data_IF_451475038993
#
_entry.id   IF_451475038993
#
_cell.length_a   1.000
_cell.length_b   1.000
_cell.length_c   1.000
_cell.angle_alpha   90.00
_cell.angle_beta   90.00
_cell.angle_gamma   90.00
#
_symmetry.space_group_name_H-M   'P 1'
#
loop_
_entity.id
_entity.type
_entity.pdbx_description
1 polymer ?
#
# COMPACT_ATOMS: atom_id res chain seq x y z
N UNK A 1 6.40 2.20 2.75
CA UNK A 1 7.76 2.41 3.57
C UNK A 1 8.09 1.43 4.59
N UNK A 2 7.06 1.73 5.78
CA UNK A 2 7.07 1.16 6.84
C UNK A 2 6.11 0.24 7.50
N UNK A 3 5.86 -0.62 6.30
CA UNK A 3 5.17 -2.14 6.40
C UNK A 3 4.78 -3.18 6.08
N UNK A 4 6.77 -3.39 6.02
CA UNK A 4 6.76 -4.88 5.77
C UNK A 4 6.22 -5.91 7.11
N UNK A 5 5.70 -5.55 8.41
CA UNK A 5 5.02 -6.07 9.23
C UNK A 5 3.62 -6.74 8.71
N UNK A 6 2.89 -5.95 7.64
CA UNK A 6 1.54 -6.51 6.99
C UNK A 6 2.35 -7.85 6.32
N UNK A 7 3.05 -7.27 5.37
CA UNK A 7 3.48 -8.34 4.31
C UNK A 7 4.26 -9.82 5.17
N UNK A 8 4.95 -9.53 6.21
CA UNK A 8 5.82 -10.41 6.74
C UNK A 8 3.96 -11.71 7.98
N UNK A 9 3.02 -10.60 8.28
CA UNK A 9 2.04 -11.44 8.89
C UNK A 9 1.31 -12.22 8.08
N UNK A 10 1.17 -11.95 6.39
CA UNK A 10 0.57 -12.51 5.46
C UNK A 10 2.06 -13.38 5.13
N UNK A 11 2.96 -14.13 5.67
CA UNK A 11 3.69 -15.39 5.29
C UNK A 11 4.32 -14.79 4.24
N UNK A 12 4.62 -13.21 4.18
CA UNK A 12 6.11 -13.46 3.08
C UNK A 12 7.25 -13.69 3.78
N UNK A 13 8.03 -14.22 3.75
CA UNK A 13 9.46 -14.82 4.54
C UNK A 13 10.45 -13.45 4.68
N UNK A 14 11.63 -14.19 5.45
CA UNK A 14 12.51 -13.06 6.02
C UNK A 14 13.62 -13.45 4.60
N UNK A 15 13.32 -15.10 3.67
CA UNK A 15 14.23 -15.00 2.72
C UNK A 15 14.01 -13.85 1.76
N UNK A 16 12.66 -14.05 1.35
CA UNK A 16 11.88 -13.20 -0.18
C UNK A 16 12.22 -11.61 0.68
N UNK A 17 12.62 -11.00 1.66
CA UNK A 17 13.02 -9.62 2.45
C UNK A 17 14.23 -9.40 1.60
N UNK A 18 15.46 -10.68 2.30
CA UNK A 18 16.38 -10.54 1.77
C UNK A 18 16.78 -10.22 0.32
N UNK A 19 16.19 -11.42 -0.21
CA UNK A 19 16.42 -11.25 -1.67
C UNK A 19 15.95 -10.29 -2.52
N UNK A 20 15.04 -9.03 -1.95
CA UNK A 20 14.88 -8.17 -2.63
C UNK A 20 15.92 -7.16 -2.35
N UNK A 21 16.36 -6.76 -0.87
CA UNK A 21 17.00 -5.89 -0.22
C UNK A 21 18.15 -6.00 -1.11
N UNK A 22 18.78 -6.97 -1.31
CA UNK A 22 19.94 -7.36 -2.53
C UNK A 22 19.60 -7.82 -3.68
N UNK A 23 18.35 -7.54 -4.06
CA UNK A 23 18.24 -7.72 -5.64
C UNK A 23 18.51 -8.79 -6.35
N UNK A 24 18.71 -9.59 -5.97
CA UNK A 24 19.35 -10.88 -6.20
C UNK A 24 18.22 -11.62 -7.09
N UNK A 25 18.50 -13.02 -7.73
CA UNK A 25 18.14 -13.68 -8.39
C UNK A 25 16.57 -13.74 -8.46
N UNK A 26 16.24 -14.04 -7.36
CA UNK A 26 15.28 -14.26 -6.76
C UNK A 26 14.46 -13.64 -6.00
N UNK A 27 14.78 -12.25 -6.43
CA UNK A 27 14.13 -10.77 -6.18
C UNK A 27 12.84 -10.86 -6.81
N UNK A 28 11.35 -11.15 -6.36
CA UNK A 28 10.46 -11.04 -6.86
C UNK A 28 10.32 -9.31 -8.19
N UNK A 29 10.89 -8.40 -7.81
CA UNK A 29 11.32 -7.43 -8.25
C UNK A 29 12.45 -7.52 -9.34
N UNK A 30 13.03 -8.76 -9.41
CA UNK A 30 13.86 -8.55 -10.48
C UNK A 30 15.39 -7.60 -10.16
N UNK A 31 15.85 -7.26 -9.20
CA UNK A 31 17.23 -6.22 -8.77
C UNK A 31 16.19 -4.85 -9.15
N UNK A 32 15.00 -4.58 -9.66
CA UNK A 32 15.02 -3.26 -10.16
C UNK A 32 14.46 -1.92 -9.39
N UNK A 33 13.91 -2.37 -8.29
CA UNK A 33 13.57 -1.39 -7.14
C UNK A 33 15.02 -1.23 -6.29
N UNK A 34 14.85 -0.21 -5.60
CA UNK A 34 15.35 0.25 -3.82
C UNK A 34 15.23 -1.00 -3.29
N UNK A 35 16.22 -0.68 -2.10
CA UNK A 35 15.92 -1.97 -1.28
C UNK A 35 14.32 -0.93 -0.33
N UNK A 36 14.11 -2.31 0.09
CA UNK A 36 12.50 -2.04 1.10
C UNK A 36 11.24 -1.53 0.08
N UNK A 37 11.96 -1.48 -0.99
CA UNK A 37 10.47 -1.57 -2.22
C UNK A 37 9.81 -2.93 -2.69
N UNK A 38 9.11 -3.43 -1.06
CA UNK A 38 8.58 -5.13 -1.25
C UNK A 38 7.00 -4.92 -2.31
N UNK A 39 6.83 -6.10 -2.93
CA UNK A 39 6.00 -5.77 -3.97
C UNK A 39 5.27 -8.03 -3.86
N UNK A 40 4.08 -7.90 -3.77
CA UNK A 40 4.02 -9.32 -3.84
C UNK A 40 2.24 -9.71 -4.21
N UNK A 41 2.05 -10.05 -5.50
CA UNK A 41 0.66 -9.80 -6.37
C UNK A 41 0.50 -11.60 -5.35
N UNK A 42 0.98 -12.48 -4.67
CA UNK A 42 0.36 -13.42 -3.71
C UNK A 42 -0.18 -12.99 -2.66
N UNK A 43 -0.12 -11.83 -2.30
CA UNK A 43 -0.08 -11.34 -0.89
C UNK A 43 -1.09 -10.35 -0.96
N UNK A 44 -1.59 -10.03 -2.38
CA UNK A 44 -2.37 -8.61 -2.68
C UNK A 44 -1.67 -7.94 -1.94
N UNK A 45 -0.16 -7.41 -2.04
CA UNK A 45 0.37 -6.17 -1.55
C UNK A 45 1.17 -5.39 -2.71
N UNK A 46 0.33 -4.24 -2.98
CA UNK A 46 1.00 -3.10 -4.16
C UNK A 46 2.39 -3.33 -3.62
N UNK A 47 3.50 -3.07 -5.12
CA UNK A 47 4.66 -2.47 -5.06
C UNK A 47 4.68 -1.35 -4.36
N UNK A 48 5.52 -1.17 -3.57
CA UNK A 48 6.03 0.50 -2.75
C UNK A 48 6.63 0.98 -3.72
N UNK A 49 6.52 2.46 -4.00
CA UNK A 49 7.30 3.61 -4.56
C UNK A 49 7.89 4.80 -3.81
N UNK A 50 8.76 4.90 -4.90
CA UNK A 50 9.46 6.06 -3.92
C UNK A 50 8.36 7.43 -3.71
N UNK A 51 7.66 8.30 -4.59
CA UNK A 51 6.93 9.05 -4.75
C UNK A 51 5.83 8.87 -3.29
N UNK A 52 6.14 9.74 -2.29
CA UNK A 52 4.91 9.57 -1.52
C UNK A 52 3.44 9.87 -1.31
N UNK A 53 2.86 9.66 -0.74
CA UNK A 53 1.30 9.70 -0.72
C UNK A 53 0.53 9.13 -2.65
N UNK A 54 1.32 8.86 -3.45
CA UNK A 54 1.09 8.53 -4.39
C UNK A 54 0.35 7.45 -4.50
N UNK A 55 0.26 6.37 -3.54
CA UNK A 55 -0.44 5.26 -3.38
C UNK A 55 -2.11 4.91 -2.71
N UNK A 56 -2.31 6.69 -2.36
CA UNK A 56 -3.70 7.32 -1.57
C UNK A 56 -4.51 6.61 -2.80
N UNK A 57 -4.61 7.81 -3.99
CA UNK A 57 -5.45 7.58 -5.31
C UNK A 57 -5.62 6.33 -5.70
N UNK A 58 -4.17 5.87 -5.70
CA UNK A 58 -4.49 3.84 -6.26
C UNK A 58 -5.14 3.43 -5.82
N UNK A 59 -4.95 3.34 -4.29
CA UNK A 59 -6.06 2.81 -3.56
C UNK A 59 -7.37 3.01 -3.89
N UNK A 60 -7.76 4.18 -3.85
CA UNK A 60 -8.94 4.70 -3.92
C UNK A 60 -10.24 3.51 -5.37
N UNK A 61 -9.12 4.12 -6.54
CA UNK A 61 -8.83 3.28 -7.75
C UNK A 61 -9.28 1.99 -7.86
N UNK A 62 -8.62 1.17 -6.96
CA UNK A 62 -8.68 -0.24 -6.48
C UNK A 62 -9.82 -0.90 -5.59
N UNK A 63 -10.29 0.41 -4.74
CA UNK A 63 -11.54 -0.18 -4.29
C UNK A 63 -12.56 0.24 -4.99
N UNK A 64 -12.94 1.57 -5.78
CA UNK A 64 -14.22 1.56 -6.85
C UNK A 64 -13.54 0.38 -8.08
N UNK A 65 -12.55 -0.55 -8.23
CA UNK A 65 -12.77 -1.66 -9.10
C UNK A 65 -13.19 -2.80 -8.17
N UNK A 66 -12.89 -2.83 -7.38
CA UNK A 66 -13.46 -4.19 -6.24
C UNK A 66 -14.95 -3.83 -6.26
N UNK A 67 -15.63 -2.56 -5.96
CA UNK A 67 -16.91 -2.14 -6.22
C UNK A 67 -17.91 -2.67 -7.55
N UNK A 68 -16.87 -1.96 -8.46
CA UNK A 68 -17.49 -2.35 -9.77
C UNK A 68 -18.16 -3.86 -9.93
N UNK A 69 -16.71 -4.61 -9.30
CA UNK A 69 -16.89 -6.38 -9.51
C UNK A 69 -17.85 -6.65 -8.81
N UNK A 70 -18.06 -6.23 -7.91
CA UNK A 70 -19.56 -6.46 -6.64
C UNK A 70 -18.63 -7.69 -5.79
N UNK A 71 -17.20 -7.35 -5.37
CA UNK A 71 -16.39 -8.19 -4.65
C UNK A 71 -16.72 -7.89 -3.13
N UNK A 72 -17.03 -8.86 -2.29
CA UNK A 72 -16.39 -8.47 -0.49
C UNK A 72 -15.31 -8.59 -0.37
N UNK A 73 -14.59 -7.17 -0.75
CA UNK A 73 -12.91 -6.57 -0.40
C UNK A 73 -13.18 -5.53 0.12
N UNK A 74 -12.00 -5.62 0.60
CA UNK A 74 -11.46 -3.64 0.73
C UNK A 74 -9.91 -3.48 0.12
N UNK A 75 -10.01 -2.17 -0.06
CA UNK A 75 -8.49 -1.32 -0.12
C UNK A 75 -8.07 -0.90 0.79
N UNK A 76 -6.62 -1.27 1.54
CA UNK A 76 -6.45 -0.65 2.47
C UNK A 76 -5.18 0.26 2.16
N UNK A 77 -4.67 1.42 3.01
CA UNK A 77 -3.79 2.21 2.39
C UNK A 77 -3.01 3.00 3.79
N UNK A 78 -1.49 3.08 3.42
CA UNK A 78 -1.15 3.49 4.62
C UNK A 78 0.24 4.65 4.14
N UNK A 79 -0.49 5.59 4.87
CA UNK A 79 0.47 6.89 4.93
C UNK A 79 1.01 7.58 6.38
N UNK A 80 2.20 7.99 6.15
CA UNK A 80 2.42 8.77 7.23
C UNK A 80 2.01 10.46 7.38
N UNK A 81 2.04 10.85 9.19
CA UNK A 81 1.48 12.40 9.11
C UNK A 81 2.20 13.53 7.84
N UNK A 82 3.33 13.61 7.60
CA UNK A 82 4.03 14.05 6.42
C UNK A 82 3.36 13.95 4.66
N UNK A 83 3.69 12.76 4.77
CA UNK A 83 2.48 12.33 3.89
C UNK A 83 1.10 12.57 3.74
N UNK A 84 0.42 13.32 4.61
CA UNK A 84 -0.96 13.73 4.92
C UNK A 84 -0.79 15.18 3.85
N UNK A 85 0.06 15.89 4.35
CA UNK A 85 -0.11 17.19 3.40
C UNK A 85 0.38 17.43 2.08
N UNK A 86 0.98 16.45 1.44
CA UNK A 86 0.75 16.37 0.10
C UNK A 86 -0.25 15.69 -0.28
N UNK A 87 -1.67 15.77 0.46
CA UNK A 87 -2.76 15.20 -0.35
C UNK A 87 -3.88 15.98 0.76
N UNK A 88 -3.53 16.94 1.37
CA UNK A 88 -4.47 17.53 1.59
C UNK A 88 -4.84 19.32 1.27
N UNK A 89 -3.98 19.06 -0.27
CA UNK A 89 -3.78 20.25 -0.56
C UNK A 89 -5.22 19.99 -2.06
N UNK A 90 -6.55 20.42 -1.93
CA UNK A 90 -7.31 20.18 -2.60
C UNK A 90 -8.08 19.46 -3.11
N UNK A 91 -9.13 18.80 -3.60
CA UNK A 91 -10.31 18.65 -4.39
C UNK A 91 -10.38 17.22 -4.90
N UNK A 92 -10.26 16.10 -3.98
CA UNK A 92 -11.16 14.67 -3.77
C UNK A 92 -12.04 14.79 -2.77
N UNK A 93 -13.25 15.29 -3.18
CA UNK A 93 -14.82 14.57 -3.20
C UNK A 93 -14.78 13.41 -3.23
N UNK A 94 -14.99 12.33 -2.84
CA UNK A 94 -14.58 10.92 -2.81
C UNK A 94 -16.30 10.43 -2.86
N UNK A 95 -16.92 9.97 -4.41
CA UNK A 95 -17.94 8.87 -4.30
C UNK A 95 -17.82 7.33 -3.52
N UNK A 96 -16.93 7.14 -2.81
CA UNK A 96 -16.80 6.15 -2.08
C UNK A 96 -16.49 6.85 -0.98
N UNK A 97 -16.51 6.18 0.39
CA UNK A 97 -16.60 6.58 1.60
C UNK A 97 -15.53 6.12 2.17
N UNK A 98 -14.73 7.10 2.18
CA UNK A 98 -13.17 7.05 3.01
C UNK A 98 -13.07 6.76 4.04
N UNK A 99 -12.96 5.47 5.08
CA UNK A 99 -12.99 5.21 6.64
C UNK A 99 -11.42 5.45 6.76
N UNK A 100 -11.32 6.86 7.50
CA UNK A 100 -10.44 6.92 7.89
C UNK A 100 -9.81 6.44 9.30
N UNK A 101 -9.28 5.21 9.65
CA UNK A 101 -8.70 4.60 10.77
C UNK A 101 -7.78 5.07 11.00
N UNK A 102 -7.15 6.09 12.43
CA UNK A 102 -6.09 6.38 12.82
C UNK A 102 -5.39 5.20 13.77
N UNK A 103 -4.06 3.97 13.38
CA UNK A 103 -3.77 2.92 14.20
C UNK A 103 -2.72 3.18 15.05
N UNK A 104 -2.18 4.09 14.87
CA UNK A 104 -1.21 5.25 16.13
C UNK A 104 -1.02 6.61 15.47
N UNK A 105 0.01 7.44 16.15
CA UNK A 105 -0.06 8.96 15.80
C UNK A 105 0.60 9.39 14.82
N UNK A 106 1.62 8.76 14.07
CA UNK A 106 1.97 8.19 13.12
C UNK A 106 1.63 7.98 11.77
N UNK A 107 0.68 6.72 12.08
CA UNK A 107 -0.02 6.06 10.77
C UNK A 107 -1.80 6.09 10.47
N UNK A 108 -1.78 6.45 9.67
CA UNK A 108 -2.95 6.73 9.28
C UNK A 108 -3.14 5.36 8.25
N UNK A 109 -4.47 4.56 8.70
CA UNK A 109 -4.97 4.12 7.74
C UNK A 109 -5.84 3.98 6.79
N UNK A 110 -6.57 3.94 5.75
CA UNK A 110 -7.52 4.24 4.47
C UNK A 110 -7.86 3.49 4.49
N UNK A 111 -9.41 2.94 5.07
CA UNK A 111 -10.11 1.70 4.17
C UNK A 111 -11.34 2.51 3.38
N UNK A 112 -11.04 1.67 2.34
CA UNK A 112 -11.89 2.38 1.17
C UNK A 112 -13.08 1.30 1.13
N UNK A 113 -14.47 1.51 2.00
CA UNK A 113 -15.47 0.44 1.77
C UNK A 113 -16.50 0.55 0.99
N UNK A 114 -16.83 -0.82 0.34
CA UNK A 114 -17.53 -0.64 -1.19
C UNK A 114 -19.24 -0.56 -0.36
#
# INVERSE_FOLDING_TARGET
>A
YREPGVLLWRGFTLQQIAHQCFGNTNDLGKGRQMPIHYGSNKHNYFTVSSPIATQLPQAVGAAYSLKMDGKNACAVTFCGDGATSEVCDDEYEPTISLKKVIIEEHITMVIADI
#
